data_IF_616450307370
#
_entry.id   IF_616450307370
#
_cell.length_a   1.000
_cell.length_b   1.000
_cell.length_c   1.000
_cell.angle_alpha   90.00
_cell.angle_beta   90.00
_cell.angle_gamma   90.00
#
_symmetry.space_group_name_H-M   'P 1'
#
loop_
_entity.id
_entity.type
_entity.pdbx_description
1 polymer ?
#
# COMPACT_ATOMS: atom_id res chain seq x y z
N UNK A 1 14.98 -15.31 30.79
CA UNK A 1 14.67 -14.30 30.95
C UNK A 1 13.98 -13.49 29.82
N UNK A 2 13.98 -13.74 28.60
CA UNK A 2 13.77 -12.97 27.37
C UNK A 2 12.52 -13.88 26.73
N UNK A 3 11.95 -15.06 27.14
CA UNK A 3 10.61 -16.23 26.66
C UNK A 3 9.45 -15.64 27.58
N UNK A 4 9.19 -14.62 28.30
CA UNK A 4 7.96 -13.72 29.45
C UNK A 4 7.59 -12.52 28.73
N UNK A 5 8.67 -11.78 27.99
CA UNK A 5 8.30 -10.92 27.85
C UNK A 5 7.64 -10.74 26.37
N UNK A 6 7.52 -12.14 25.56
CA UNK A 6 6.86 -12.30 24.45
C UNK A 6 5.51 -12.76 24.56
N UNK A 7 5.21 -13.09 25.64
CA UNK A 7 3.77 -13.61 26.08
C UNK A 7 3.01 -12.14 26.54
N UNK A 8 3.73 -10.85 26.82
CA UNK A 8 3.14 -10.51 27.10
C UNK A 8 2.81 -9.03 26.10
N UNK A 9 3.27 -9.06 25.08
CA UNK A 9 3.11 -8.15 24.08
C UNK A 9 3.43 -8.52 22.80
N UNK A 10 2.41 -10.12 22.32
CA UNK A 10 2.72 -10.02 20.83
C UNK A 10 2.74 -9.66 19.81
N UNK A 11 1.91 -8.51 19.84
CA UNK A 11 1.56 -7.92 18.65
C UNK A 11 2.75 -6.68 18.50
N UNK A 12 3.93 -6.48 19.22
CA UNK A 12 4.87 -5.83 19.42
C UNK A 12 6.18 -6.41 18.81
N UNK A 13 5.99 -7.40 19.37
CA UNK A 13 7.04 -8.35 18.67
C UNK A 13 6.74 -8.80 17.21
N UNK A 14 5.63 -9.29 16.40
CA UNK A 14 4.99 -9.30 15.50
C UNK A 14 5.48 -7.93 14.41
N UNK A 15 5.08 -6.51 14.83
CA UNK A 15 5.58 -5.07 14.31
C UNK A 15 6.92 -5.48 14.21
N UNK A 16 7.70 -5.96 15.43
CA UNK A 16 9.17 -5.89 14.71
C UNK A 16 10.18 -6.76 14.63
N UNK A 17 9.44 -7.88 14.38
CA UNK A 17 9.58 -8.87 13.58
C UNK A 17 9.45 -8.22 11.55
N UNK A 18 8.62 -7.84 11.37
CA UNK A 18 7.95 -7.05 10.38
C UNK A 18 8.77 -6.19 9.92
N UNK A 19 9.25 -5.15 10.33
CA UNK A 19 10.31 -4.62 10.35
C UNK A 19 11.55 -4.79 9.96
N UNK A 20 12.03 -5.60 10.78
CA UNK A 20 13.20 -6.60 10.44
C UNK A 20 13.51 -6.99 8.89
N UNK A 21 12.34 -7.83 8.76
CA UNK A 21 11.73 -8.49 7.86
C UNK A 21 11.93 -7.70 6.42
N UNK A 22 11.43 -6.42 6.60
CA UNK A 22 11.78 -5.92 5.36
C UNK A 22 12.29 -4.25 5.32
N UNK A 23 13.25 -4.48 6.26
CA UNK A 23 14.16 -3.06 6.75
C UNK A 23 15.16 -2.96 5.62
N UNK A 24 15.28 -3.76 4.28
CA UNK A 24 16.14 -2.82 2.97
C UNK A 24 14.95 -2.29 2.40
N UNK A 25 13.76 -2.72 2.09
CA UNK A 25 12.75 -2.05 1.61
C UNK A 25 12.92 -0.81 2.11
N UNK A 26 12.56 -0.65 3.46
CA UNK A 26 12.58 0.46 3.89
C UNK A 26 13.88 1.95 4.02
N UNK A 27 14.80 0.98 3.79
CA UNK A 27 15.86 1.49 3.41
C UNK A 27 16.05 1.88 1.70
N UNK A 28 16.01 1.76 1.18
CA UNK A 28 15.72 1.68 -0.15
C UNK A 28 14.67 2.86 -0.20
N UNK A 29 13.35 3.05 0.32
CA UNK A 29 12.49 3.86 -0.04
C UNK A 29 13.47 5.35 0.33
N UNK A 30 14.62 5.35 1.38
CA UNK A 30 14.73 6.76 2.07
C UNK A 30 16.26 7.19 0.98
N UNK A 31 17.25 6.29 0.20
CA UNK A 31 18.11 6.12 -0.21
C UNK A 31 17.84 6.59 -1.97
N UNK A 32 17.17 5.52 -2.33
CA UNK A 32 16.95 5.41 -3.57
C UNK A 32 15.64 5.87 -4.01
N UNK A 33 15.06 6.56 -3.27
CA UNK A 33 13.40 7.09 -3.34
C UNK A 33 12.11 5.66 -4.02
N UNK A 34 12.76 4.31 -3.73
CA UNK A 34 12.26 3.54 -4.36
C UNK A 34 10.93 2.98 -3.68
N UNK A 35 9.99 4.15 -4.29
CA UNK A 35 8.34 3.90 -3.20
C UNK A 35 7.51 3.19 -4.23
N UNK A 36 6.56 2.57 -4.04
CA UNK A 36 5.09 2.04 -4.57
C UNK A 36 4.13 3.19 -4.35
N UNK A 37 4.11 4.05 -3.39
CA UNK A 37 3.34 5.06 -3.05
C UNK A 37 2.69 5.62 -4.00
N UNK A 38 2.81 6.11 -5.06
CA UNK A 38 2.48 6.53 -5.96
C UNK A 38 1.57 5.54 -6.85
N UNK A 39 1.75 4.90 -7.06
CA UNK A 39 0.85 3.57 -7.28
C UNK A 39 -0.15 3.20 -6.40
N UNK A 40 0.21 2.80 -5.23
CA UNK A 40 -0.73 2.62 -4.19
C UNK A 40 -1.71 3.76 -4.31
N UNK A 41 -1.61 4.86 -4.05
CA UNK A 41 -2.33 6.34 -4.44
C UNK A 41 -3.22 6.35 -5.43
N UNK A 42 -2.70 5.97 -6.22
CA UNK A 42 -3.45 6.05 -8.13
C UNK A 42 -4.42 4.77 -7.91
N UNK A 43 -3.81 3.55 -7.05
CA UNK A 43 -4.80 2.36 -7.25
C UNK A 43 -6.02 2.84 -6.07
N UNK A 44 -5.91 3.60 -5.17
CA UNK A 44 -6.75 4.01 -4.34
C UNK A 44 -7.93 5.05 -5.04
N UNK A 45 -7.17 5.84 -5.60
CA UNK A 45 -7.72 6.73 -6.36
C UNK A 45 -9.07 5.81 -7.63
N UNK A 46 -8.00 5.07 -8.17
CA UNK A 46 -9.14 4.12 -9.20
C UNK A 46 -10.12 3.68 -8.63
N UNK A 47 -9.64 2.94 -6.99
CA UNK A 47 -10.98 2.03 -6.27
C UNK A 47 -12.07 3.35 -5.80
N UNK A 48 -11.83 4.50 -5.72
CA UNK A 48 -13.02 5.55 -4.93
C UNK A 48 -13.83 6.19 -6.36
N UNK A 49 -12.83 5.93 -8.02
CA UNK A 49 -13.89 6.08 -8.96
C UNK A 49 -14.15 4.78 -8.98
N UNK A 50 -14.32 4.19 -9.29
CA UNK A 50 -14.73 3.03 -9.20
C UNK A 50 -16.41 2.63 -8.51
N UNK A 51 -16.31 3.05 -7.01
CA UNK A 51 -17.39 3.12 -6.19
C UNK A 51 -18.53 4.08 -6.77
N UNK A 52 -18.42 4.92 -6.84
CA UNK A 52 -18.91 6.29 -7.46
C UNK A 52 -19.34 6.11 -8.81
N UNK A 53 -18.97 5.04 -9.50
CA UNK A 53 -19.56 4.45 -11.13
C UNK A 53 -20.43 3.53 -10.47
N UNK A 54 -20.79 2.90 -9.12
CA UNK A 54 -21.55 1.37 -8.96
C UNK A 54 -20.87 0.06 -9.70
N UNK A 55 -20.05 0.25 -10.67
CA UNK A 55 -18.88 -0.14 -11.10
C UNK A 55 -18.69 -0.41 -12.50
N UNK A 56 -18.10 -0.74 -13.57
CA UNK A 56 -17.55 -0.72 -14.76
C UNK A 56 -17.99 -1.60 -15.94
N UNK A 57 -19.24 -0.91 -16.35
CA UNK A 57 -19.92 -1.97 -17.55
C UNK A 57 -19.19 -2.04 -18.91
N UNK A 58 -18.33 -0.41 -18.63
CA UNK A 58 -17.59 -0.46 -20.66
C UNK A 58 -16.11 -0.48 -19.83
N UNK A 59 -15.34 -0.61 -20.06
CA UNK A 59 -13.72 -1.07 -19.38
C UNK A 59 -12.93 0.28 -20.56
N UNK A 60 -13.52 0.22 -21.97
CA UNK A 60 -12.47 1.54 -22.65
C UNK A 60 -13.05 3.09 -22.43
N UNK A 61 -14.43 2.94 -21.93
CA UNK A 61 -14.82 4.62 -21.87
C UNK A 61 -13.96 5.08 -20.00
N UNK A 62 -14.14 3.55 -19.23
CA UNK A 62 -13.63 4.10 -17.93
C UNK A 62 -11.72 4.25 -18.08
N UNK A 63 -11.41 3.51 -18.73
CA UNK A 63 -9.83 3.82 -18.93
C UNK A 63 -9.18 5.12 -19.72
N UNK A 64 -10.88 5.76 -20.29
CA UNK A 64 -10.84 7.22 -21.55
C UNK A 64 -11.08 8.17 -19.93
N UNK A 65 -11.72 7.61 -19.29
CA UNK A 65 -11.82 8.80 -18.06
C UNK A 65 -11.33 9.02 -17.28
N UNK A 66 -10.53 7.51 -17.02
CA UNK A 66 -8.98 7.91 -15.80
C UNK A 66 -8.42 8.85 -16.17
N UNK A 67 -7.55 8.15 -17.94
CA UNK A 67 -6.88 9.41 -18.01
C UNK A 67 -7.37 10.60 -18.27
N UNK A 68 -8.30 10.91 -18.74
CA UNK A 68 -8.58 12.51 -18.50
C UNK A 68 -8.60 13.15 -17.14
N UNK A 69 -8.81 12.93 -15.78
CA UNK A 69 -9.21 13.11 -14.74
C UNK A 69 -7.76 12.87 -14.01
N UNK A 70 -6.59 11.93 -14.00
CA UNK A 70 -5.59 11.93 -13.60
C UNK A 70 -4.57 11.59 -14.38
N UNK A 71 -4.35 11.94 -15.50
CA UNK A 71 -3.22 12.24 -16.17
C UNK A 71 -3.10 13.85 -15.97
#
# INVERSE_FOLDING_TARGET
>A
MFSTKKKRFPQVFKLIHTFSNHSTTIINYFEERLTNASAESFNAKIKAFRSQLRGVADLKFFMFRLARLYA
#
